data_IF_806853701417
#
_entry.id   IF_806853701417
#
_cell.length_a   1.000
_cell.length_b   1.000
_cell.length_c   1.000
_cell.angle_alpha   90.00
_cell.angle_beta   90.00
_cell.angle_gamma   90.00
#
_symmetry.space_group_name_H-M   'P 1'
#
loop_
_entity.id
_entity.type
_entity.pdbx_description
1 polymer ?
#
# COMPACT_ATOMS: atom_id res chain seq x y z
N UNK A 1 1.52 13.41 -14.65
CA UNK A 1 2.62 12.91 -14.13
C UNK A 1 2.81 11.55 -14.98
N UNK A 2 4.33 11.20 -15.24
CA UNK A 2 4.66 10.00 -16.23
C UNK A 2 4.07 8.65 -15.29
N UNK A 3 4.46 7.58 -15.88
CA UNK A 3 4.11 6.23 -15.35
C UNK A 3 4.87 5.88 -14.23
N UNK A 4 6.16 6.18 -14.34
CA UNK A 4 7.06 6.07 -13.59
C UNK A 4 6.59 6.55 -11.88
N UNK A 5 5.70 7.68 -12.19
CA UNK A 5 5.83 8.74 -11.13
C UNK A 5 4.22 8.01 -10.12
N UNK A 6 3.48 7.54 -10.88
CA UNK A 6 2.34 6.60 -10.41
C UNK A 6 2.76 5.30 -9.65
N UNK A 7 3.92 4.86 -10.38
CA UNK A 7 4.21 3.50 -9.46
C UNK A 7 4.76 4.07 -8.47
N UNK A 8 5.91 4.90 -8.16
CA UNK A 8 6.51 5.45 -7.28
C UNK A 8 5.96 6.19 -5.97
N UNK A 9 4.96 6.93 -6.26
CA UNK A 9 3.50 7.40 -5.77
C UNK A 9 2.93 5.99 -5.00
N UNK A 10 2.65 5.14 -5.68
CA UNK A 10 2.08 3.65 -4.89
C UNK A 10 3.12 3.34 -4.13
N UNK A 11 4.61 2.96 -4.25
CA UNK A 11 5.50 2.32 -2.82
C UNK A 11 5.62 3.19 -2.06
N UNK A 12 5.81 4.50 -2.18
CA UNK A 12 5.69 5.36 -0.86
C UNK A 12 4.64 5.29 0.15
N UNK A 13 3.57 6.11 -0.47
CA UNK A 13 2.02 6.02 -0.03
C UNK A 13 1.31 5.01 0.67
N UNK A 14 2.02 3.60 0.48
CA UNK A 14 1.48 2.36 1.42
C UNK A 14 1.63 2.99 2.79
N UNK A 15 3.07 3.78 3.01
CA UNK A 15 3.50 3.83 4.47
C UNK A 15 2.60 5.11 5.01
N UNK A 16 1.46 5.55 4.66
CA UNK A 16 0.82 6.32 4.84
C UNK A 16 -0.13 6.58 6.51
N UNK A 17 0.08 7.26 7.06
CA UNK A 17 -1.26 7.34 7.84
C UNK A 17 -1.85 8.15 8.67
N UNK A 18 -2.96 7.54 9.30
CA UNK A 18 -4.08 9.23 9.60
C UNK A 18 -3.33 10.32 9.79
N UNK A 19 -4.15 11.72 9.87
CA UNK A 19 -3.59 12.52 10.25
C UNK A 19 -4.27 12.08 11.98
N UNK A 20 -4.01 13.12 13.26
CA UNK A 20 -2.55 13.90 13.24
C UNK A 20 -0.97 13.30 13.28
N UNK A 21 -1.30 11.91 12.93
CA UNK A 21 0.18 11.17 12.71
C UNK A 21 0.87 11.69 11.79
N UNK A 22 0.05 10.82 10.48
CA UNK A 22 0.88 11.79 9.10
C UNK A 22 0.60 12.67 8.41
N UNK A 23 1.24 12.56 7.18
CA UNK A 23 1.27 13.88 6.62
C UNK A 23 0.11 13.76 5.22
N UNK A 24 -0.71 14.39 5.04
CA UNK A 24 -1.90 14.63 4.40
C UNK A 24 -1.23 15.18 2.68
N UNK A 25 -1.95 14.95 1.88
CA UNK A 25 -3.29 14.32 1.51
C UNK A 25 -3.54 12.70 1.70
N UNK A 26 -3.77 11.96 2.30
CA UNK A 26 -3.96 10.52 2.19
C UNK A 26 -5.05 10.52 0.80
N UNK A 27 -4.81 9.77 -0.01
CA UNK A 27 -5.65 9.62 -1.32
C UNK A 27 -6.01 8.03 -1.40
N UNK A 28 -6.84 7.51 -0.33
CA UNK A 28 -7.64 6.39 -0.34
C UNK A 28 -9.26 7.30 -0.61
N UNK A 29 -9.58 6.55 -1.37
CA UNK A 29 -11.38 7.67 -1.85
C UNK A 29 -12.24 7.32 -0.54
N UNK A 30 -12.30 6.40 0.20
CA UNK A 30 -12.89 5.81 1.24
C UNK A 30 -12.75 6.56 2.88
N UNK A 31 -11.49 6.96 2.74
CA UNK A 31 -11.26 7.93 4.13
C UNK A 31 -9.84 7.48 4.19
N UNK A 32 -9.18 7.91 5.72
CA UNK A 32 -8.26 7.83 5.89
C UNK A 32 -7.87 6.38 6.88
N UNK A 33 -6.94 5.87 6.99
CA UNK A 33 -6.60 4.44 7.21
C UNK A 33 -5.30 4.54 7.49
N UNK A 34 -4.66 3.54 8.05
CA UNK A 34 -3.49 2.91 9.03
C UNK A 34 -3.10 2.05 7.71
N UNK A 35 -2.41 2.48 6.97
CA UNK A 35 -2.17 1.20 6.07
C UNK A 35 -0.87 0.70 6.75
N UNK A 36 0.11 1.04 7.44
CA UNK A 36 1.11 0.22 7.96
C UNK A 36 0.90 -1.18 9.09
N UNK A 37 -0.27 -0.69 9.14
CA UNK A 37 -0.41 -1.99 10.31
C UNK A 37 -0.83 -3.28 9.69
N UNK A 38 -0.96 -3.29 8.19
CA UNK A 38 -0.94 -4.38 7.09
C UNK A 38 -0.04 -4.91 6.48
N UNK A 39 1.31 -4.52 6.89
CA UNK A 39 2.07 -4.26 6.07
C UNK A 39 3.12 -5.57 6.77
N UNK A 40 2.56 -6.46 7.65
CA UNK A 40 3.22 -7.71 8.15
C UNK A 40 2.36 -8.83 7.64
N UNK A 41 3.62 -9.69 7.22
CA UNK A 41 3.17 -11.29 7.12
C UNK A 41 3.50 -12.60 7.98
N UNK A 42 3.18 -13.10 8.82
CA UNK A 42 3.97 -14.24 10.00
C UNK A 42 3.55 -15.38 9.13
N UNK A 43 4.60 -16.26 8.06
CA UNK A 43 4.43 -17.24 7.39
C UNK A 43 4.37 -18.15 8.17
N UNK A 44 5.05 -18.69 9.57
CA UNK A 44 5.09 -19.69 10.18
C UNK A 44 3.41 -20.11 10.93
N UNK A 45 2.68 -19.11 11.34
CA UNK A 45 1.38 -19.19 12.25
C UNK A 45 0.38 -18.52 11.04
N UNK A 46 0.37 -18.00 9.99
CA UNK A 46 -0.30 -17.68 8.83
C UNK A 46 -1.01 -16.36 9.09
N UNK A 47 -0.62 -15.32 9.79
CA UNK A 47 -1.53 -14.24 9.99
C UNK A 47 -0.62 -13.21 9.96
N UNK A 48 -1.49 -11.64 10.23
CA UNK A 48 -1.03 -10.74 10.20
C UNK A 48 -0.23 -9.91 11.08
N UNK A 49 -0.21 -8.46 11.13
CA UNK A 49 0.64 -7.72 12.96
C UNK A 49 -0.49 -8.09 14.03
N UNK A 50 -0.62 -8.88 14.73
CA UNK A 50 -0.82 -8.87 16.18
C UNK A 50 -0.67 -8.07 17.09
N UNK A 51 -1.43 -7.18 17.53
CA UNK A 51 -1.30 -6.34 18.24
C UNK A 51 -1.79 -6.43 19.53
N UNK A 52 -1.95 -6.72 20.95
CA UNK A 52 -2.96 -7.49 22.10
C UNK A 52 -3.19 -8.47 21.52
N UNK A 53 -4.50 -8.42 21.94
CA UNK A 53 -5.68 -9.55 21.20
C UNK A 53 -6.57 -9.08 19.60
N UNK A 54 -5.99 -7.92 19.21
CA UNK A 54 -6.23 -7.72 17.66
C UNK A 54 -5.60 -8.28 16.75
N UNK A 55 -5.91 -8.80 15.59
CA UNK A 55 -5.32 -9.24 14.72
C UNK A 55 -5.87 -8.34 13.36
N UNK A 56 -4.92 -7.66 12.30
CA UNK A 56 -4.79 -7.25 11.26
C UNK A 56 -4.97 -7.60 9.94
N UNK A 57 -5.50 -7.55 9.42
CA UNK A 57 -5.31 -8.25 8.17
C UNK A 57 -3.84 -8.40 7.62
N UNK A 58 -3.62 -9.57 7.44
CA UNK A 58 -2.46 -10.08 6.08
C UNK A 58 -1.68 -9.44 5.23
N UNK A 59 -0.35 -8.81 5.04
CA UNK A 59 -0.22 -8.72 3.52
C UNK A 59 -0.58 -8.75 2.65
N UNK A 60 -0.54 -10.39 2.57
CA UNK A 60 -1.06 -10.90 0.89
C UNK A 60 -2.25 -10.61 0.51
N UNK A 61 -3.44 -10.65 2.09
CA UNK A 61 -4.61 -10.58 1.36
C UNK A 61 -5.26 -8.94 1.48
N UNK A 62 -4.01 -8.13 2.34
CA UNK A 62 -4.25 -6.72 2.03
C UNK A 62 -4.18 -6.37 0.46
N UNK A 63 -2.74 -6.84 0.13
CA UNK A 63 -2.01 -6.59 -1.40
C UNK A 63 -2.82 -7.08 -2.25
N UNK A 64 -3.69 -8.35 -2.19
CA UNK A 64 -4.80 -9.04 -2.76
C UNK A 64 -6.34 -8.33 -3.19
N UNK A 65 -6.26 -7.84 -2.18
CA UNK A 65 -8.08 -7.65 -1.67
C UNK A 65 -8.94 -8.63 -1.76
N UNK A 66 -8.41 -10.09 -1.17
CA UNK A 66 -9.06 -11.20 -1.10
C UNK A 66 -9.57 -11.03 0.49
N UNK A 67 -10.21 -12.21 0.79
CA UNK A 67 -10.19 -12.77 2.16
C UNK A 67 -9.45 -13.54 2.52
N UNK A 68 -8.90 -14.27 1.65
CA UNK A 68 -7.59 -15.62 2.02
C UNK A 68 -6.94 -15.53 0.54
N UNK A 69 -5.74 -15.20 0.11
CA UNK A 69 -5.39 -15.13 -0.91
C UNK A 69 -4.79 -16.57 -1.34
N UNK A 70 -4.37 -17.78 0.12
CA UNK A 70 -4.25 -19.15 -0.66
C UNK A 70 -4.88 -19.55 -0.90
N UNK A 71 -6.46 -19.66 -0.79
CA UNK A 71 -7.66 -20.57 -1.44
C UNK A 71 -8.07 -20.17 -2.46
N UNK A 72 -8.13 -21.39 -3.23
CA UNK A 72 -8.44 -21.43 -4.21
C UNK A 72 -9.74 -22.26 -5.13
N UNK A 73 -10.58 -21.49 -5.76
CA UNK A 73 -11.00 -20.37 -6.18
C UNK A 73 -10.76 -19.15 -4.33
N UNK A 74 -10.16 -18.17 -4.68
CA UNK A 74 -10.17 -17.26 -3.51
C UNK A 74 -10.92 -16.13 -3.91
N UNK A 75 -11.71 -15.65 -3.42
CA UNK A 75 -13.19 -14.73 -3.09
C UNK A 75 -12.13 -13.23 -2.42
N UNK A 76 -13.21 -12.55 -3.61
CA UNK A 76 -12.99 -10.91 -3.42
C UNK A 76 -13.50 -10.46 -1.87
N UNK A 77 -12.45 -10.11 -1.03
CA UNK A 77 -13.48 -9.42 0.41
C UNK A 77 -14.16 -7.97 -0.03
N UNK A 78 -15.52 -8.32 -0.09
CA UNK A 78 -16.15 -7.34 -0.08
C UNK A 78 -16.71 -6.11 0.73
N UNK A 79 -16.10 -6.02 1.85
CA UNK A 79 -16.24 -4.95 2.85
C UNK A 79 -14.40 -4.73 2.79
N UNK A 80 -13.82 -5.33 2.38
CA UNK A 80 -12.17 -4.35 2.04
C UNK A 80 -12.24 -2.88 2.32
N UNK A 81 -11.43 -2.34 3.02
CA UNK A 81 -11.31 -0.81 2.75
C UNK A 81 -9.39 -0.46 2.10
N UNK A 82 -8.85 -1.39 1.64
CA UNK A 82 -7.87 -1.15 0.86
C UNK A 82 -8.45 -1.21 -0.73
N UNK A 83 -8.02 0.39 -1.42
CA UNK A 83 -8.53 0.48 -2.67
C UNK A 83 -7.20 0.41 -3.64
N UNK A 84 -6.32 -0.08 -3.40
CA UNK A 84 -5.48 -0.24 -4.31
C UNK A 84 -4.53 -1.67 -4.12
N UNK A 85 -5.32 -2.66 -4.54
CA UNK A 85 -4.78 -3.61 -4.43
C UNK A 85 -4.76 -4.66 -6.20
N UNK A 86 -4.18 -5.78 -6.09
CA UNK A 86 -4.18 -6.42 -7.59
C UNK A 86 -5.38 -6.46 -7.73
N UNK A 87 -6.63 -6.70 -7.30
CA UNK A 87 -8.03 -6.56 -8.25
C UNK A 87 -8.34 -5.34 -8.75
N UNK A 88 -7.82 -4.04 -8.15
CA UNK A 88 -8.32 -2.77 -7.92
C UNK A 88 -7.33 -2.75 -9.56
N UNK A 89 -5.90 -2.93 -9.39
CA UNK A 89 -5.31 -2.61 -10.87
C UNK A 89 -5.44 -3.26 -11.83
N UNK A 90 -6.22 -4.68 -11.65
CA UNK A 90 -6.64 -5.02 -13.04
C UNK A 90 -7.99 -4.75 -13.61
N UNK A 91 -8.82 -4.04 -12.51
CA UNK A 91 -10.12 -3.51 -12.79
C UNK A 91 -9.77 -2.31 -13.41
N UNK A 92 -8.90 -1.70 -12.89
CA UNK A 92 -8.54 0.19 -13.75
C UNK A 92 -7.81 -0.10 -14.76
N UNK A 93 -6.96 -1.21 -15.25
CA UNK A 93 -6.70 -1.34 -16.30
C UNK A 93 -7.22 -2.09 -17.59
N UNK A 94 -8.44 -2.52 -17.42
CA UNK A 94 -9.19 -3.71 -18.15
C UNK A 94 -10.26 -1.74 -18.28
N UNK A 95 -9.92 -0.72 -17.44
CA UNK A 95 -11.19 0.36 -18.04
C UNK A 95 -10.44 1.21 -19.14
N UNK A 96 -9.25 1.29 -18.55
CA UNK A 96 -7.99 2.14 -19.31
C UNK A 96 -7.99 1.71 -20.27
N UNK A 97 -8.11 0.18 -20.72
CA UNK A 97 -7.64 -0.13 -22.13
C UNK A 97 -8.96 -0.33 -22.87
N UNK A 98 -10.03 -0.62 -22.67
CA UNK A 98 -11.43 -1.00 -23.33
C UNK A 98 -12.45 0.29 -22.91
N UNK A 99 -12.11 1.39 -22.38
CA UNK A 99 -13.23 2.30 -21.58
C UNK A 99 -14.96 1.74 -21.28
N UNK A 100 -14.65 0.32 -20.53
CA UNK A 100 -15.69 -0.33 -20.14
C UNK A 100 -15.67 -0.89 -18.78
N UNK A 101 -16.10 -0.98 -17.71
CA UNK A 101 -15.82 -2.04 -16.26
C UNK A 101 -16.01 -3.00 -16.60
N UNK A 102 -15.83 -4.20 -15.64
CA UNK A 102 -16.27 -5.44 -15.87
C UNK A 102 -17.51 -6.10 -16.25
N UNK A 103 -18.37 -5.49 -16.60
CA UNK A 103 -19.68 -5.85 -16.69
C UNK A 103 -20.41 -5.31 -18.19
N UNK A 104 -19.07 -4.82 -18.66
CA UNK A 104 -18.90 -4.27 -20.33
C UNK A 104 -19.61 -2.54 -20.22
N UNK A 105 -20.18 -2.06 -19.14
CA UNK A 105 -20.43 -0.99 -19.06
C UNK A 105 -20.11 0.53 -19.87
N UNK A 106 -20.01 1.06 -20.02
CA UNK A 106 -19.35 2.34 -20.82
C UNK A 106 -19.38 3.60 -20.29
N UNK A 107 -20.21 3.56 -18.96
CA UNK A 107 -20.41 4.44 -18.07
C UNK A 107 -19.48 4.58 -16.92
N UNK A 108 -17.94 4.88 -17.39
CA UNK A 108 -17.68 4.54 -16.67
C UNK A 108 -16.01 6.33 -16.06
N UNK A 109 -16.86 7.15 -16.44
CA UNK A 109 -16.35 8.57 -16.36
C UNK A 109 -17.60 9.08 -15.13
N UNK A 110 -17.34 10.75 -15.02
CA UNK A 110 -17.98 11.16 -13.62
C UNK A 110 -19.18 11.01 -14.11
N UNK A 111 -19.97 10.69 -13.26
CA UNK A 111 -21.58 11.03 -13.11
C UNK A 111 -22.16 9.57 -14.27
N UNK A 112 -21.42 8.80 -14.63
CA UNK A 112 -22.00 7.90 -15.51
C UNK A 112 -21.55 7.87 -17.09
N UNK A 113 -21.07 9.12 -17.08
CA UNK A 113 -20.18 9.43 -18.80
C UNK A 113 -19.94 8.40 -19.00
N UNK A 114 -19.64 7.90 -20.94
CA UNK A 114 -18.50 7.46 -21.39
C UNK A 114 -17.18 8.00 -21.19
N UNK A 115 -16.41 6.75 -21.27
CA UNK A 115 -15.06 7.56 -20.95
C UNK A 115 -14.11 8.39 -21.79
N UNK A 116 -13.93 9.24 -21.63
CA UNK A 116 -12.77 10.27 -22.58
C UNK A 116 -11.37 10.22 -22.32
N UNK A 117 -10.97 10.67 -22.94
CA UNK A 117 -8.81 10.22 -23.00
C UNK A 117 -8.63 10.37 -21.42
N UNK A 118 -9.11 11.57 -20.90
CA UNK A 118 -8.61 11.65 -19.44
C UNK A 118 -9.30 10.56 -18.67
N UNK A 119 -10.68 10.19 -18.42
CA UNK A 119 -10.76 9.28 -17.58
C UNK A 119 -10.17 7.96 -17.73
N UNK A 120 -9.45 7.99 -19.13
CA UNK A 120 -9.01 6.18 -19.07
C UNK A 120 -7.47 6.72 -18.77
N UNK A 121 -6.67 7.93 -18.81
CA UNK A 121 -5.78 7.93 -17.59
C UNK A 121 -5.80 8.24 -16.75
N UNK A 122 -6.37 8.69 -15.90
CA UNK A 122 -6.82 8.40 -14.69
C UNK A 122 -7.03 7.03 -14.28
N UNK A 123 -7.54 6.08 -15.16
CA UNK A 123 -7.71 4.77 -14.73
C UNK A 123 -6.10 3.87 -15.02
N UNK A 124 -5.62 4.59 -15.61
CA UNK A 124 -4.06 3.87 -15.71
C UNK A 124 -3.19 4.51 -14.50
N UNK A 125 -3.61 5.58 -13.94
CA UNK A 125 -2.63 6.32 -13.11
C UNK A 125 -3.02 5.35 -11.78
N UNK A 126 -4.27 4.72 -11.41
CA UNK A 126 -4.86 4.11 -10.31
C UNK A 126 -4.27 2.26 -10.94
N UNK A 127 -4.03 2.40 -12.07
CA UNK A 127 -3.71 0.92 -12.44
C UNK A 127 -1.92 0.28 -11.45
N UNK A 128 -0.92 1.96 -11.57
CA UNK A 128 0.21 2.03 -11.34
C UNK A 128 0.51 2.16 -10.01
N UNK A 129 -0.61 3.28 -9.51
CA UNK A 129 -0.41 3.13 -7.58
C UNK A 129 -0.22 2.50 -7.54
N UNK A 130 -1.68 1.55 -7.97
CA UNK A 130 -2.05 0.45 -6.94
C UNK A 130 -0.93 -1.35 -7.57
N UNK A 131 -0.37 -1.24 -8.51
CA UNK A 131 1.15 -2.04 -8.32
C UNK A 131 1.83 -1.54 -7.67
N UNK A 132 2.62 -0.05 -7.58
CA UNK A 132 3.00 0.53 -6.49
C UNK A 132 2.99 0.12 -5.06
N UNK A 133 1.62 0.10 -4.31
CA UNK A 133 1.44 -0.56 -3.32
C UNK A 133 2.02 -2.11 -3.13
N UNK A 134 1.56 -2.63 -4.02
CA UNK A 134 1.51 -4.13 -3.81
C UNK A 134 2.74 -4.55 -3.89
N UNK A 135 4.00 -4.18 -4.60
CA UNK A 135 5.41 -3.79 -4.39
C UNK A 135 5.87 -3.40 -3.40
N UNK A 136 5.47 -2.48 -2.87
CA UNK A 136 5.33 -2.04 -1.08
C UNK A 136 5.45 -3.47 -0.24
N UNK A 137 4.08 -3.80 -0.08
CA UNK A 137 3.86 -4.69 0.70
C UNK A 137 4.82 -6.07 0.28
N UNK A 138 5.08 -6.51 -1.03
CA UNK A 138 6.02 -7.26 -1.10
C UNK A 138 7.32 -6.86 -0.86
N UNK A 139 7.69 -6.31 -0.91
CA UNK A 139 9.17 -5.58 -0.43
C UNK A 139 9.25 -5.45 0.96
N UNK A 140 7.67 -5.51 2.05
CA UNK A 140 8.21 -5.33 3.63
C UNK A 140 8.05 -6.84 3.76
N UNK A 141 7.17 -7.71 3.44
CA UNK A 141 7.20 -9.43 3.26
C UNK A 141 8.68 -9.64 2.97
N UNK A 142 9.62 -9.27 2.41
CA UNK A 142 11.50 -9.70 1.93
C UNK A 142 11.67 -9.24 3.00
N UNK A 143 11.27 -8.24 4.38
CA UNK A 143 12.36 -7.61 5.08
C UNK A 143 11.71 -8.31 6.65
N UNK A 144 12.68 -8.93 7.67
CA UNK A 144 12.65 -9.79 8.25
C UNK A 144 12.02 -9.34 9.29
N UNK A 145 11.59 -7.49 9.69
CA UNK A 145 10.98 -7.48 10.68
C UNK A 145 9.20 -7.61 10.81
N UNK A 146 9.28 -7.30 9.19
CA UNK A 146 7.43 -7.50 9.18
C UNK A 146 7.18 -9.14 8.51
N UNK A 147 8.20 -9.41 8.42
CA UNK A 147 7.63 -11.18 8.28
C UNK A 147 7.66 -11.88 9.92
N UNK A 148 8.63 -11.48 10.78
CA UNK A 148 8.11 -12.15 12.23
C UNK A 148 7.68 -11.12 13.28
N UNK A 149 6.33 -10.30 12.47
CA UNK A 149 6.06 -9.19 13.45
C UNK A 149 6.42 -8.82 14.25
N UNK A 150 7.69 -8.58 14.16
CA UNK A 150 8.34 -7.43 15.00
C UNK A 150 7.60 -6.02 15.02
N UNK A 151 6.85 -5.29 16.02
CA UNK A 151 6.26 -4.67 15.63
C UNK A 151 7.02 -2.99 15.86
N UNK A 152 7.25 -1.85 14.89
CA UNK A 152 7.75 -0.94 15.11
C UNK A 152 6.92 0.11 14.63
N UNK A 153 5.74 0.65 14.83
CA UNK A 153 5.39 1.95 14.61
C UNK A 153 4.33 2.37 16.02
N UNK A 154 4.49 1.62 16.86
CA UNK A 154 4.13 1.95 18.31
C UNK A 154 5.49 3.07 19.24
N UNK A 155 4.66 4.26 19.08
CA UNK A 155 5.21 5.29 20.32
C UNK A 155 4.57 6.90 19.36
N UNK A 156 3.41 7.27 18.77
CA UNK A 156 2.82 8.36 18.00
C UNK A 156 3.83 8.86 17.17
N UNK A 157 4.73 8.03 16.71
CA UNK A 157 5.61 8.42 15.55
C UNK A 157 5.96 7.98 15.02
N UNK A 158 6.18 8.09 13.29
CA UNK A 158 6.56 7.96 12.56
C UNK A 158 7.96 7.44 12.23
N UNK A 159 8.29 6.04 12.24
CA UNK A 159 9.73 5.90 12.70
C UNK A 159 10.06 4.33 11.53
N UNK A 160 10.52 4.64 10.35
CA UNK A 160 11.57 3.63 10.31
C UNK A 160 12.23 3.01 11.17
N UNK A 161 12.26 1.90 11.71
CA UNK A 161 13.33 1.10 12.89
C UNK A 161 14.81 1.34 12.30
N UNK A 162 15.86 1.24 12.95
CA UNK A 162 17.38 1.27 13.31
C UNK A 162 17.64 0.55 11.78
N UNK A 163 16.94 -0.43 11.75
CA UNK A 163 17.46 -1.49 10.49
C UNK A 163 16.93 -0.96 9.23
N UNK A 164 15.79 -0.74 9.10
CA UNK A 164 15.07 0.05 7.72
C UNK A 164 15.71 1.59 7.38
N UNK A 165 16.55 2.14 8.62
CA UNK A 165 16.87 3.85 8.03
C UNK A 165 18.52 2.65 7.76
N UNK A 166 19.26 1.86 8.04
CA UNK A 166 20.61 1.81 8.32
C UNK A 166 20.51 1.21 6.58
N UNK A 167 19.24 0.22 5.83
CA UNK A 167 18.93 -0.01 4.71
C UNK A 167 19.17 1.08 3.68
N UNK A 168 18.10 1.95 4.04
CA UNK A 168 17.68 3.33 3.38
C UNK A 168 19.20 4.28 3.25
N UNK A 169 19.82 4.29 4.44
CA UNK A 169 21.13 5.15 4.12
C UNK A 169 22.51 4.65 3.39
N UNK A 170 22.07 2.78 3.44
CA UNK A 170 23.25 2.06 2.75
C UNK A 170 23.20 2.45 0.83
N UNK A 171 21.64 2.45 0.67
CA UNK A 171 20.98 2.73 -0.87
C UNK A 171 21.13 4.19 -1.36
N UNK A 172 21.53 4.64 -0.33
CA UNK A 172 21.59 6.33 -1.05
C UNK A 172 23.01 7.02 -0.61
N UNK A 173 23.57 5.62 0.11
CA UNK A 173 25.07 6.17 0.03
C UNK A 173 25.28 7.53 0.86
N UNK A 174 24.10 7.51 2.19
CA UNK A 174 24.56 8.35 2.79
C UNK A 174 25.36 7.83 4.24
N UNK A 175 25.85 8.44 4.83
CA UNK A 175 26.93 8.94 6.08
C UNK A 175 25.75 7.83 7.35
N UNK A 176 26.47 6.99 7.96
CA UNK A 176 25.40 6.12 8.72
C UNK A 176 25.34 6.76 10.08
N UNK A 177 26.16 7.96 10.19
CA UNK A 177 25.72 9.22 11.70
C UNK A 177 24.84 9.34 11.92
N UNK A 178 23.75 9.22 10.95
CA UNK A 178 22.15 9.54 11.63
C UNK A 178 21.49 8.02 11.81
N UNK A 179 21.83 7.28 11.62
CA UNK A 179 20.90 5.92 11.73
C UNK A 179 21.07 5.27 13.34
N UNK A 180 21.97 6.11 14.46
CA UNK A 180 21.49 5.97 15.69
C UNK A 180 20.28 5.90 16.55
N UNK A 181 19.76 4.65 17.19
CA UNK A 181 18.32 4.79 17.25
C UNK A 181 18.48 6.41 18.45
N UNK A 182 19.21 7.25 18.75
CA UNK A 182 19.14 7.80 19.64
C UNK A 182 19.36 9.61 18.67
N UNK A 183 19.52 8.95 17.55
CA UNK A 183 19.47 10.43 17.09
C UNK A 183 18.24 11.25 16.38
N UNK A 184 17.55 11.79 16.95
CA UNK A 184 16.45 12.87 16.34
C UNK A 184 17.30 13.66 15.47
N UNK A 185 16.46 13.68 14.38
CA UNK A 185 16.74 14.32 13.00
C UNK A 185 16.70 16.19 13.40
N UNK A 186 17.80 16.65 13.93
CA UNK A 186 18.10 18.00 13.17
C UNK A 186 18.28 18.37 11.79
N UNK A 187 16.76 18.61 11.32
CA UNK A 187 17.09 19.52 9.89
C UNK A 187 17.94 20.54 10.16
N UNK A 188 18.96 20.75 9.18
CA UNK A 188 20.01 21.95 8.92
C UNK A 188 19.06 22.92 7.82
#
# INVERSE_FOLDING_TARGET
>A
MAVQGWLLRGAIREDDMPWPIGANPQDDPDGQIFRVLRHFYDPVNDRGLRVLWKEFTPATDWATGSVDTFDMPNVVDIDRRNHFTILDAREAQWRALTGQDRYGSTAIGPGGTDADESVRKAYWATTFRALGDVLHLIQDMAQPQHTRNDLHNTDYGHGETVYEKYTNARVLGQALTCVNGNSRIRQA
#
